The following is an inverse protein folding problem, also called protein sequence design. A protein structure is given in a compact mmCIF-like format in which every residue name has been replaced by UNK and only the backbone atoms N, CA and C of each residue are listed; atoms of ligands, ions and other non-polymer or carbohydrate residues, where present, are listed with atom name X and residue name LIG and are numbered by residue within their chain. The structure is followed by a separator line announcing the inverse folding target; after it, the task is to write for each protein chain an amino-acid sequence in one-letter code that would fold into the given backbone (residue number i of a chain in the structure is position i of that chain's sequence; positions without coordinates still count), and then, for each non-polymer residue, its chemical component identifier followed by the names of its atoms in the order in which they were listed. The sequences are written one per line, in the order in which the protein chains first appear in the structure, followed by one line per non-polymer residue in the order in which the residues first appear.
data_IF_241083048881
#
_entry.id   IF_241083048881
#
_cell.length_a   1.000
_cell.length_b   1.000
_cell.length_c   1.000
_cell.angle_alpha   90.00
_cell.angle_beta   90.00
_cell.angle_gamma   90.00
#
_symmetry.space_group_name_H-M   'P 1'
#
loop_
_entity.id
_entity.type
_entity.pdbx_description
1 polymer ?
#
# COMPACT_ATOMS: atom_id res chain seq x y z
N UNK A 1 13.32 -6.87 36.22
CA UNK A 1 12.88 -6.30 34.90
C UNK A 1 12.50 -7.49 34.28
N UNK A 2 11.15 -6.99 33.71
CA UNK A 2 10.19 -8.11 32.77
C UNK A 2 11.71 -8.20 31.49
N UNK A 3 12.00 -9.37 30.92
CA UNK A 3 13.03 -9.02 29.82
C UNK A 3 12.09 -8.77 28.60
N UNK A 4 13.32 -8.07 27.85
CA UNK A 4 13.11 -6.93 26.63
C UNK A 4 12.43 -7.37 25.41
N UNK A 5 11.28 -7.77 24.77
CA UNK A 5 10.67 -8.29 23.75
C UNK A 5 11.60 -7.46 22.20
N UNK A 6 12.06 -8.01 21.42
CA UNK A 6 12.32 -7.43 20.15
C UNK A 6 11.29 -7.59 19.21
N UNK A 7 11.06 -6.99 18.28
CA UNK A 7 10.05 -7.38 17.39
C UNK A 7 10.39 -6.87 16.16
N UNK A 8 10.92 -7.61 15.33
CA UNK A 8 10.95 -7.04 13.29
C UNK A 8 9.83 -6.79 13.06
N UNK A 9 9.98 -5.38 12.57
CA UNK A 9 8.54 -4.05 11.78
C UNK A 9 9.61 -3.98 11.09
N UNK A 10 9.08 -4.47 9.78
CA UNK A 10 9.46 -4.00 8.40
C UNK A 10 8.25 -3.21 7.53
N UNK A 11 8.24 -2.12 6.84
CA UNK A 11 7.75 -1.16 6.15
C UNK A 11 8.48 -0.63 4.63
N UNK A 12 7.76 0.03 3.87
CA UNK A 12 7.99 0.53 2.83
C UNK A 12 8.89 1.71 2.95
N UNK A 13 10.45 2.27 1.82
CA UNK A 13 10.63 3.59 2.42
C UNK A 13 9.68 4.96 1.60
N UNK A 14 8.69 4.60 1.31
CA UNK A 14 7.56 5.58 0.73
C UNK A 14 7.40 6.32 2.12
N UNK A 15 7.14 7.61 1.74
CA UNK A 15 6.90 8.81 2.91
C UNK A 15 5.43 8.27 3.58
N UNK A 16 4.34 7.93 3.48
CA UNK A 16 3.70 7.50 3.75
C UNK A 16 3.37 6.44 5.08
N UNK A 17 4.40 5.69 4.78
CA UNK A 17 4.99 4.45 5.77
C UNK A 17 5.87 5.07 6.58
N UNK A 18 6.77 5.57 5.86
CA UNK A 18 7.82 6.40 6.72
C UNK A 18 7.51 7.82 7.92
N UNK A 19 6.41 7.98 7.64
CA UNK A 19 5.43 8.93 8.51
C UNK A 19 4.80 8.14 9.58
N UNK A 20 4.17 6.78 9.10
CA UNK A 20 3.07 6.36 10.35
C UNK A 20 4.29 5.54 11.30
N UNK A 21 5.48 5.39 11.23
CA UNK A 21 6.38 4.21 11.47
C UNK A 21 7.24 5.65 12.51
N UNK A 22 7.03 6.49 12.02
CA UNK A 22 8.61 7.61 12.60
C UNK A 22 8.35 7.83 14.68
N UNK A 23 7.19 7.90 15.10
CA UNK A 23 6.69 7.79 16.32
C UNK A 23 7.81 6.55 16.96
N UNK A 24 7.31 5.83 16.51
CA UNK A 24 8.16 4.24 17.01
C UNK A 24 9.33 4.15 16.93
N UNK A 25 10.23 4.77 15.40
CA UNK A 25 11.65 4.50 15.19
C UNK A 25 12.14 5.55 15.62
N UNK A 26 11.18 6.86 16.25
CA UNK A 26 12.21 8.00 17.36
C UNK A 26 12.09 7.53 18.33
N UNK A 27 11.35 6.44 19.20
CA UNK A 27 11.77 6.43 20.33
C UNK A 27 10.92 7.20 21.08
N UNK A 28 9.22 7.91 20.72
CA UNK A 28 8.79 9.28 21.02
C UNK A 28 7.64 8.47 21.93
N UNK A 29 7.46 7.46 21.38
CA UNK A 29 6.30 6.78 22.55
C UNK A 29 6.62 5.50 23.26
N UNK A 30 5.40 5.48 24.70
CA UNK A 30 6.52 4.42 25.46
C UNK A 30 5.80 3.00 25.14
N UNK A 31 6.05 2.33 24.75
CA UNK A 31 6.26 0.60 24.31
C UNK A 31 6.14 -0.87 25.06
N UNK A 32 6.93 0.17 26.53
CA UNK A 32 7.01 -0.98 27.57
C UNK A 32 7.86 -1.26 27.38
N UNK A 33 8.10 -3.24 27.70
CA UNK A 33 9.25 -4.07 27.12
C UNK A 33 9.20 -4.18 25.64
N UNK A 34 8.20 -3.63 24.94
CA UNK A 34 8.77 -4.14 23.18
C UNK A 34 9.82 -2.75 22.74
N UNK A 35 10.34 -3.51 22.23
CA UNK A 35 11.74 -3.02 21.10
C UNK A 35 11.26 -3.51 19.37
N UNK A 36 11.04 -2.03 18.58
CA UNK A 36 11.09 -2.12 17.27
C UNK A 36 12.02 -2.59 16.51
N UNK A 37 12.50 -3.38 15.87
CA UNK A 37 13.62 -3.17 15.34
C UNK A 37 13.00 -3.16 13.24
N UNK A 38 13.09 -1.83 13.10
CA UNK A 38 12.92 -1.14 11.92
C UNK A 38 14.01 -2.28 10.68
N UNK A 39 12.87 -2.37 9.50
CA UNK A 39 13.75 -2.89 8.32
C UNK A 39 12.51 -2.46 7.66
N UNK A 40 13.49 -1.69 6.14
CA UNK A 40 12.77 -1.31 4.90
C UNK A 40 13.18 -1.66 3.77
N UNK A 41 11.96 -2.10 2.67
CA UNK A 41 11.93 -3.20 1.93
C UNK A 41 11.02 -2.17 0.70
N UNK A 42 10.73 -2.74 -0.36
CA UNK A 42 9.51 -2.04 -1.25
C UNK A 42 8.59 -3.00 -1.14
N UNK A 43 7.74 -2.77 -1.21
CA UNK A 43 5.76 -3.55 -0.97
C UNK A 43 6.09 -4.99 -1.41
N UNK A 44 6.50 -5.01 -2.71
CA UNK A 44 6.92 -6.24 -3.34
C UNK A 44 7.78 -7.08 -2.54
N UNK A 45 8.69 -7.34 -1.93
CA UNK A 45 9.56 -7.63 -1.36
C UNK A 45 9.01 -8.31 0.12
N UNK A 46 8.48 -7.21 0.79
CA UNK A 46 8.03 -7.23 2.10
C UNK A 46 6.59 -8.58 1.74
N UNK A 47 5.92 -8.07 0.65
CA UNK A 47 4.92 -9.42 0.63
C UNK A 47 5.36 -10.86 0.47
N UNK A 48 6.61 -10.55 -0.33
CA UNK A 48 7.31 -12.23 -0.61
C UNK A 48 7.96 -12.76 0.95
N UNK A 49 8.32 -11.56 1.57
CA UNK A 49 8.71 -11.94 3.40
C UNK A 49 7.73 -12.69 3.73
N UNK A 50 6.62 -11.77 3.72
CA UNK A 50 5.80 -11.94 4.93
C UNK A 50 4.90 -13.75 3.94
N UNK A 51 4.91 -14.41 2.96
CA UNK A 51 4.60 -15.02 2.45
C UNK A 51 5.69 -16.40 3.11
N UNK A 52 6.83 -15.96 3.61
CA UNK A 52 8.05 -16.95 4.28
C UNK A 52 7.05 -17.28 5.88
N UNK A 53 6.86 -15.75 6.47
CA UNK A 53 6.56 -15.52 7.90
C UNK A 53 7.90 -15.06 8.34
N UNK A 54 8.76 -14.25 7.75
CA UNK A 54 9.94 -13.59 8.07
C UNK A 54 9.99 -12.99 9.48
N UNK A 55 8.47 -11.97 9.19
CA UNK A 55 8.75 -10.58 9.83
C UNK A 55 7.54 -11.08 11.04
N UNK A 56 7.77 -10.47 12.08
CA UNK A 56 6.75 -10.00 13.39
C UNK A 56 5.21 -9.35 12.90
N UNK A 57 5.80 -8.11 12.31
CA UNK A 57 5.01 -6.99 11.73
C UNK A 57 5.58 -6.83 10.32
N UNK A 58 4.65 -6.43 9.39
CA UNK A 58 5.12 -5.96 8.19
C UNK A 58 3.84 -4.94 7.52
N UNK A 59 4.14 -4.24 6.69
CA UNK A 59 3.47 -3.92 5.57
C UNK A 59 3.18 -4.70 4.74
N UNK A 60 2.20 -4.87 3.83
CA UNK A 60 1.34 -5.63 2.67
C UNK A 60 0.70 -5.25 2.22
N UNK A 61 0.80 -5.42 0.94
CA UNK A 61 -0.78 -5.86 0.01
C UNK A 61 -1.87 -5.94 0.43
N UNK A 62 -3.04 -5.45 0.28
CA UNK A 62 -4.07 -6.51 0.34
C UNK A 62 -4.24 -7.93 -0.57
N UNK A 63 -3.94 -7.57 -1.83
CA UNK A 63 -3.45 -8.81 -2.64
C UNK A 63 -2.84 -10.22 -1.67
N UNK A 64 -1.48 -9.89 -1.46
CA UNK A 64 -0.82 -10.52 -0.94
C UNK A 64 -1.12 -11.12 0.52
N UNK A 65 -2.30 -10.18 1.27
CA UNK A 65 -2.59 -10.18 2.44
C UNK A 65 -4.22 -11.86 2.30
N UNK A 66 -4.35 -11.70 1.15
CA UNK A 66 -5.40 -12.71 0.92
C UNK A 66 -4.52 -14.02 0.98
N UNK A 67 -3.16 -13.91 0.82
CA UNK A 67 -2.84 -15.55 0.45
C UNK A 67 -2.04 -15.22 2.06
N UNK A 68 -2.01 -14.76 2.95
CA UNK A 68 -1.16 -14.82 4.10
C UNK A 68 -2.19 -15.07 5.58
N UNK A 69 -4.12 -14.73 5.55
CA UNK A 69 -4.88 -14.87 6.43
C UNK A 69 -5.00 -15.39 7.29
N UNK A 70 -4.43 -16.83 7.18
CA UNK A 70 -4.25 -17.75 7.90
C UNK A 70 -2.79 -17.80 8.99
N UNK A 71 -1.35 -16.94 8.60
CA UNK A 71 -0.59 -16.64 9.13
C UNK A 71 -0.44 -15.19 10.03
N UNK A 72 -1.45 -14.74 9.36
CA UNK A 72 -1.48 -13.43 9.69
C UNK A 72 -2.33 -12.72 10.08
N UNK A 73 -2.81 -11.43 10.98
CA UNK A 73 -3.89 -10.90 10.64
C UNK A 73 -3.92 -9.28 10.88
N UNK A 74 -4.79 -8.32 10.55
CA UNK A 74 -4.57 -7.17 9.52
C UNK A 74 -4.65 -6.01 11.55
N UNK A 75 -3.95 -5.30 11.28
CA UNK A 75 -4.14 -4.39 12.15
C UNK A 75 -5.20 -3.40 11.68
N UNK A 76 -5.84 -2.97 12.63
CA UNK A 76 -6.82 -2.30 12.61
C UNK A 76 -6.32 -0.56 12.13
N UNK A 77 -4.88 -0.46 12.17
CA UNK A 77 -4.54 0.79 11.98
C UNK A 77 -3.13 0.62 11.10
N UNK A 78 -3.04 1.92 10.57
CA UNK A 78 -1.77 1.80 9.55
C UNK A 78 -2.42 1.50 8.35
N UNK A 79 -3.56 1.56 7.69
CA UNK A 79 -4.23 0.99 6.54
C UNK A 79 -3.52 2.29 5.46
N UNK A 80 -3.40 2.23 4.12
CA UNK A 80 -2.87 2.97 2.70
C UNK A 80 -4.24 2.11 1.94
N UNK A 81 -5.65 3.56 2.44
CA UNK A 81 -6.93 3.46 1.87
C UNK A 81 -6.98 5.18 0.31
N UNK A 82 -7.04 4.74 -0.64
CA UNK A 82 -7.36 6.13 -1.34
C UNK A 82 -8.52 6.37 -1.69
N UNK A 83 -9.44 7.24 -1.14
CA UNK A 83 -10.44 7.92 -1.44
C UNK A 83 -10.77 8.57 -3.10
N UNK A 84 -11.32 7.79 -4.11
CA UNK A 84 -11.21 9.09 -5.13
C UNK A 84 -9.77 9.28 -5.94
N UNK A 85 -8.95 8.66 -5.25
CA UNK A 85 -7.52 8.29 -5.97
C UNK A 85 -6.75 6.92 -5.72
N UNK A 86 -6.17 6.80 -6.69
CA UNK A 86 -4.93 5.49 -5.98
C UNK A 86 -4.12 5.01 -7.51
N UNK A 87 -3.60 4.20 -7.46
CA UNK A 87 -2.48 3.69 -8.54
C UNK A 87 -3.00 4.03 -9.68
N UNK A 88 -1.83 4.59 -10.80
CA UNK A 88 -2.04 5.66 -11.66
C UNK A 88 -1.59 4.66 -12.88
N UNK A 89 -2.73 4.21 -13.97
CA UNK A 89 -2.31 4.00 -15.63
C UNK A 89 -1.63 5.39 -16.08
N UNK A 90 -0.12 5.40 -16.47
CA UNK A 90 0.14 6.21 -17.16
C UNK A 90 0.76 5.91 -18.58
N UNK A 91 0.97 6.78 -19.58
CA UNK A 91 1.48 6.36 -20.92
C UNK A 91 2.43 7.47 -21.44
N UNK A 92 3.05 7.04 -22.49
CA UNK A 92 4.00 8.60 -23.51
C UNK A 92 2.73 9.06 -24.35
N UNK A 93 1.50 8.65 -24.61
CA UNK A 93 0.41 9.08 -25.50
C UNK A 93 -0.78 9.55 -24.62
N UNK A 94 -1.12 10.88 -25.14
CA UNK A 94 -2.37 11.19 -24.14
C UNK A 94 -3.57 10.32 -24.74
N UNK A 95 -4.78 10.15 -23.39
CA UNK A 95 -5.37 9.18 -22.73
C UNK A 95 -6.22 9.02 -23.97
N UNK A 96 -6.50 7.53 -24.77
CA UNK A 96 -7.30 6.78 -25.98
C UNK A 96 -8.91 7.22 -25.06
N UNK A 97 -10.01 7.12 -26.04
CA UNK A 97 -10.88 7.34 -25.82
C UNK A 97 -11.38 5.82 -24.80
N UNK A 98 -10.88 4.53 -25.44
CA UNK A 98 -10.77 3.66 -24.55
C UNK A 98 -9.98 2.98 -24.16
N UNK A 99 -9.34 3.52 -23.01
CA UNK A 99 -8.18 3.29 -22.24
C UNK A 99 -8.06 1.28 -21.87
N UNK A 100 -9.53 0.89 -21.91
CA UNK A 100 -9.19 -0.95 -21.56
C UNK A 100 -9.44 -1.48 -22.68
N UNK A 101 -9.58 -1.15 -23.85
CA UNK A 101 -9.77 -1.16 -24.86
C UNK A 101 -8.27 -1.34 -25.58
N UNK A 102 -7.55 -0.17 -24.94
CA UNK A 102 -5.82 0.62 -25.26
C UNK A 102 -5.06 -0.50 -24.47
N UNK A 103 -5.33 -1.26 -23.61
CA UNK A 103 -4.38 -2.02 -22.52
C UNK A 103 -4.45 -3.53 -23.22
N UNK A 104 -5.77 -3.69 -23.80
CA UNK A 104 -5.93 -5.20 -24.39
C UNK A 104 -5.13 -5.12 -25.54
N UNK A 105 -5.28 -4.40 -26.23
CA UNK A 105 -4.66 -4.16 -27.83
C UNK A 105 -3.57 -5.24 -28.05
N UNK A 106 -3.63 -5.90 -28.90
CA UNK A 106 -2.40 -6.54 -29.77
C UNK A 106 -1.11 -6.36 -29.81
N UNK A 107 -0.06 -6.64 -28.44
CA UNK A 107 1.38 -6.50 -28.30
C UNK A 107 1.54 -5.57 -26.95
N UNK A 108 0.10 -4.51 -26.64
CA UNK A 108 -0.09 -3.68 -25.41
C UNK A 108 0.87 -4.47 -24.25
N UNK A 109 2.30 -3.75 -23.65
CA UNK A 109 2.73 -4.55 -22.41
C UNK A 109 2.66 -3.25 -21.24
N UNK A 110 1.75 -4.02 -20.35
CA UNK A 110 1.92 -2.74 -19.33
C UNK A 110 2.88 -3.33 -17.90
N UNK A 111 3.89 -2.05 -17.74
CA UNK A 111 5.13 -2.23 -16.83
C UNK A 111 4.44 -1.94 -15.38
N UNK A 112 4.22 -3.48 -14.62
CA UNK A 112 3.97 -3.32 -13.00
C UNK A 112 4.65 -3.21 -12.45
N UNK A 113 4.17 -3.17 -10.46
CA UNK A 113 5.16 -2.96 -9.50
C UNK A 113 5.51 -4.27 -8.89
N UNK A 114 5.00 -5.27 -9.40
CA UNK A 114 4.76 -6.43 -8.84
C UNK A 114 3.27 -7.16 -8.96
N UNK A 115 3.30 -8.58 -9.03
CA UNK A 115 1.93 -9.61 -8.81
C UNK A 115 1.15 -9.74 -7.82
N UNK A 116 2.06 -8.89 -6.46
CA UNK A 116 1.41 -9.18 -5.44
C UNK A 116 0.87 -7.64 -4.89
N UNK A 117 0.69 -7.28 -5.60
CA UNK A 117 0.56 -5.79 -5.33
C UNK A 117 -1.14 -5.67 -5.44
N UNK A 118 -1.57 -5.03 -4.85
CA UNK A 118 -2.99 -4.75 -5.00
C UNK A 118 -3.11 -3.67 -6.28
N UNK A 119 -2.61 -3.13 -6.27
CA UNK A 119 -2.27 -2.35 -7.57
C UNK A 119 -2.46 -3.20 -8.75
N UNK A 120 -2.11 -3.99 -9.01
CA UNK A 120 -1.58 -5.48 -9.78
C UNK A 120 -3.16 -5.75 -9.71
N UNK A 121 -3.60 -6.59 -8.41
CA UNK A 121 -5.32 -6.81 -8.54
C UNK A 121 -5.97 -5.92 -9.09
N UNK A 122 -5.77 -4.49 -9.16
CA UNK A 122 -6.77 -3.71 -9.62
C UNK A 122 -6.65 -3.61 -11.15
N UNK A 123 -5.52 -3.65 -11.78
CA UNK A 123 -5.39 -3.98 -12.96
C UNK A 123 -6.22 -5.11 -13.56
N UNK A 124 -5.77 -6.27 -13.24
CA UNK A 124 -6.42 -6.99 -13.39
C UNK A 124 -8.00 -7.21 -13.34
N UNK A 125 -8.63 -6.81 -12.21
CA UNK A 125 -10.13 -6.49 -12.13
C UNK A 125 -10.32 -5.48 -13.22
N UNK A 126 -9.69 -4.25 -13.33
CA UNK A 126 -10.34 -3.82 -14.70
C UNK A 126 -9.91 -4.10 -16.01
N UNK A 127 -8.98 -4.88 -16.26
CA UNK A 127 -8.43 -5.17 -17.49
C UNK A 127 -7.74 -6.63 -17.24
N UNK A 128 -8.98 -7.54 -17.25
CA UNK A 128 -8.28 -9.05 -17.18
C UNK A 128 -7.14 -9.37 -18.77
N UNK A 129 -7.44 -9.05 -19.74
CA UNK A 129 -6.51 -9.43 -20.70
C UNK A 129 -5.36 -8.29 -21.04
N UNK A 130 -5.46 -7.00 -19.71
CA UNK A 130 -3.75 -6.33 -19.87
C UNK A 130 -2.08 -7.45 -20.00
N UNK A 131 -1.86 -7.76 -20.63
CA UNK A 131 -0.75 -8.35 -20.56
C UNK A 131 0.61 -7.10 -19.65
N UNK A 132 1.28 -8.22 -19.04
CA UNK A 132 2.52 -7.01 -18.07
C UNK A 132 3.73 -7.47 -18.07
N UNK A 133 4.62 -6.60 -17.72
CA UNK A 133 5.88 -7.22 -17.10
C UNK A 133 5.98 -6.43 -15.76
N UNK A 134 6.74 -7.01 -15.30
CA UNK A 134 7.78 -7.07 -13.64
C UNK A 134 8.37 -6.07 -13.48
N UNK A 135 8.79 -4.68 -13.42
CA UNK A 135 9.66 -3.95 -13.30
C UNK A 135 9.12 -3.20 -11.95
N UNK A 136 10.70 -3.00 -11.43
CA UNK A 136 11.01 -2.09 -10.04
C UNK A 136 10.37 -1.01 -9.85
N UNK A 137 9.37 -0.76 -9.08
CA UNK A 137 8.32 0.67 -8.84
C UNK A 137 8.88 1.64 -9.01
N UNK A 138 9.91 2.10 -8.65
CA UNK A 138 10.75 2.93 -9.22
C UNK A 138 11.57 3.34 -10.29
N UNK A 139 11.84 2.37 -11.48
CA UNK A 139 12.04 2.43 -12.70
C UNK A 139 10.63 2.00 -13.74
N UNK A 140 9.79 2.60 -13.35
CA UNK A 140 8.66 2.07 -13.98
C UNK A 140 8.35 3.60 -15.41
N UNK A 141 8.60 4.50 -14.85
CA UNK A 141 8.55 5.78 -15.56
C UNK A 141 9.43 5.82 -16.39
N UNK A 142 10.74 5.44 -15.97
CA UNK A 142 11.75 5.62 -17.36
C UNK A 142 11.74 4.01 -18.18
N UNK A 143 11.15 3.14 -17.16
CA UNK A 143 10.63 1.80 -18.30
C UNK A 143 10.09 2.20 -19.63
N UNK A 144 9.10 2.98 -19.21
CA UNK A 144 7.72 3.62 -20.62
C UNK A 144 8.19 4.66 -21.19
N UNK A 145 9.03 5.42 -20.53
CA UNK A 145 9.85 6.67 -21.27
C UNK A 145 10.30 5.98 -22.31
N UNK A 146 11.51 5.16 -22.17
CA UNK A 146 12.03 4.54 -22.75
C UNK A 146 11.30 3.60 -24.06
N UNK A 147 10.12 3.36 -24.08
CA UNK A 147 9.30 2.74 -24.64
C UNK A 147 9.48 1.41 -24.81
N UNK A 148 9.71 0.65 -24.03
CA UNK A 148 10.00 -0.73 -23.19
C UNK A 148 8.32 -1.40 -22.74
N UNK A 149 7.60 -0.50 -22.37
CA UNK A 149 5.98 -1.11 -22.13
C UNK A 149 5.71 0.21 -22.96
N UNK A 150 3.85 0.14 -23.19
CA UNK A 150 2.98 1.18 -23.79
C UNK A 150 2.75 2.07 -22.27
N UNK A 151 2.78 1.17 -21.28
CA UNK A 151 1.48 1.75 -20.19
C UNK A 151 2.83 1.43 -19.02
N UNK A 152 1.97 2.24 -17.59
CA UNK A 152 2.95 1.79 -16.55
C UNK A 152 2.15 2.33 -15.06
N UNK A 153 2.00 1.07 -14.18
CA UNK A 153 1.05 1.53 -13.02
C UNK A 153 2.10 1.91 -11.72
N UNK A 154 1.80 2.88 -11.36
CA UNK A 154 2.67 3.67 -10.84
C UNK A 154 1.90 3.79 -9.40
N UNK A 155 2.68 3.45 -8.14
CA UNK A 155 2.24 3.29 -6.61
C UNK A 155 2.75 4.30 -5.52
N UNK A 156 3.71 4.71 -5.97
CA UNK A 156 4.32 5.80 -5.17
C UNK A 156 4.40 7.52 -5.82
N UNK A 157 5.41 8.06 -4.85
CA UNK A 157 5.13 9.39 -5.17
C UNK A 157 4.86 10.22 -6.76
N UNK A 158 6.12 9.31 -7.93
CA UNK A 158 5.72 9.23 -9.11
C UNK A 158 3.81 9.81 -9.62
N UNK A 159 2.90 8.83 -9.07
CA UNK A 159 1.60 9.40 -8.90
C UNK A 159 1.18 10.89 -8.96
N UNK A 160 2.42 12.03 -8.03
CA UNK A 160 2.49 13.62 -8.53
C UNK A 160 2.76 14.00 -9.41
N UNK A 161 3.88 13.16 -10.19
CA UNK A 161 5.25 13.84 -10.70
C UNK A 161 5.44 13.54 -12.18
N UNK A 162 4.20 12.05 -12.66
CA UNK A 162 4.26 11.87 -14.19
C UNK A 162 4.27 12.66 -14.91
N UNK A 163 3.25 13.72 -14.49
CA UNK A 163 3.18 15.03 -15.75
C UNK A 163 4.10 15.48 -15.97
N UNK A 164 4.95 15.75 -14.97
CA UNK A 164 6.71 16.60 -14.58
C UNK A 164 7.28 15.86 -16.32
N UNK A 165 7.15 14.49 -16.25
CA UNK A 165 7.83 13.82 -17.33
C UNK A 165 7.43 13.47 -18.34
N UNK A 166 6.47 14.41 -18.89
CA UNK A 166 6.00 14.54 -20.45
C UNK A 166 4.97 12.48 -20.28
N UNK A 167 4.59 12.41 -19.19
CA UNK A 167 3.72 11.27 -18.92
C UNK A 167 2.27 12.14 -18.69
N UNK A 168 0.96 10.78 -19.59
CA UNK A 168 -0.33 11.33 -19.47
C UNK A 168 -1.09 10.27 -18.74
N UNK A 169 -1.59 10.79 -17.89
CA UNK A 169 -2.72 9.81 -17.30
C UNK A 169 -4.01 9.08 -17.96
N UNK A 170 -3.59 7.87 -17.70
CA UNK A 170 -4.78 7.42 -18.65
C UNK A 170 -5.77 6.66 -17.38
N UNK A 171 -5.62 6.31 -16.80
CA UNK A 171 -7.02 5.60 -15.53
C UNK A 171 -6.01 6.11 -14.10
N UNK A 172 -6.84 6.38 -13.50
CA UNK A 172 -6.71 6.79 -11.49
C UNK A 172 -7.97 5.16 -11.13
N UNK A 173 -6.76 4.42 -10.31
CA UNK A 173 -8.08 3.19 -10.16
C UNK A 173 -8.70 3.58 -9.07
N UNK A 174 -8.57 4.35 -8.54
CA UNK A 174 -9.55 4.77 -6.90
C UNK A 174 -10.24 5.54 -7.73
N UNK A 175 -10.27 6.16 -8.65
CA UNK A 175 -11.20 7.01 -9.13
C UNK A 175 -12.15 6.15 -9.88
N UNK A 176 -11.94 4.99 -10.84
CA UNK A 176 -12.78 3.89 -11.40
C UNK A 176 -12.86 3.13 -10.35
N UNK A 177 -12.35 2.73 -9.28
CA UNK A 177 -13.00 1.79 -7.86
C UNK A 177 -13.79 2.25 -7.49
N UNK A 178 -14.25 3.61 -7.55
CA UNK A 178 -14.91 4.14 -6.56
C UNK A 178 -16.40 4.36 -7.15
N UNK A 179 -16.28 4.90 -8.46
CA UNK A 179 -17.40 4.43 -9.72
C UNK A 179 -17.80 2.95 -9.67
N UNK A 180 -17.10 2.54 -9.90
CA UNK A 180 -17.30 0.91 -10.08
C UNK A 180 -18.01 0.20 -8.72
N UNK A 181 -17.80 0.74 -7.62
CA UNK A 181 -18.58 -0.10 -5.73
C UNK A 181 -19.12 0.95 -5.63
N UNK A 182 -19.70 2.09 -6.44
CA UNK A 182 -20.71 2.96 -6.21
C UNK A 182 -20.19 3.71 -4.02
N UNK A 183 -19.19 4.18 -4.74
CA UNK A 183 -18.61 5.16 -3.18
C UNK A 183 -17.53 4.46 -2.66
N UNK A 184 -17.11 2.98 -2.66
CA UNK A 184 -16.27 2.67 -1.34
C UNK A 184 -15.28 3.18 -2.21
N UNK A 185 -14.09 3.68 -0.73
CA UNK A 185 -12.22 3.81 -1.20
C UNK A 185 -11.95 2.89 -1.76
N UNK A 186 -10.97 2.80 -2.25
CA UNK A 186 -9.70 1.79 -2.83
C UNK A 186 -9.04 1.53 -1.88
N UNK A 187 -8.95 0.09 -1.14
CA UNK A 187 -8.03 -0.45 0.01
C UNK A 187 -7.23 -0.79 -0.78
N UNK A 188 -5.59 -0.83 -0.58
CA UNK A 188 -4.20 -0.94 -1.22
C UNK A 188 -3.21 -1.78 -0.17
N UNK A 189 -3.00 -1.33 1.11
CA UNK A 189 -2.38 -1.96 1.92
C UNK A 189 -2.64 -1.73 3.38
N UNK A 190 -2.20 -2.22 4.13
CA UNK A 190 -2.25 -2.74 5.52
C UNK A 190 -1.08 -3.13 6.29
N UNK A 191 -0.83 -2.98 7.47
CA UNK A 191 -0.02 -3.37 8.61
C UNK A 191 -0.62 -4.87 9.05
N UNK A 192 0.39 -5.82 8.80
CA UNK A 192 0.02 -7.13 9.78
C UNK A 192 0.44 -7.57 10.72
N UNK A 193 0.14 -8.53 11.32
CA UNK A 193 1.03 -9.25 12.92
C UNK A 193 0.54 -10.27 12.92
N UNK A 194 1.97 -11.21 12.93
CA UNK A 194 1.82 -12.72 12.77
C UNK A 194 1.04 -13.25 14.01
N UNK A 195 0.23 -14.39 13.91
CA UNK A 195 -1.14 -14.82 14.90
C UNK A 195 -0.32 -15.62 15.83
N UNK A 196 0.92 -16.35 15.68
CA UNK A 196 1.56 -16.76 16.26
C UNK A 196 1.99 -16.63 17.61
N UNK A 197 2.41 -14.41 17.51
CA UNK A 197 2.49 -13.80 18.96
C UNK A 197 1.62 -13.60 20.03
N UNK A 198 0.57 -14.38 19.69
CA UNK A 198 -0.56 -14.84 20.58
C UNK A 198 -1.70 -13.27 20.73
N UNK A 199 -2.96 -13.72 21.23
CA UNK A 199 -3.88 -12.26 21.12
C UNK A 199 -3.14 -10.91 22.20
N UNK A 200 -2.53 -11.81 23.26
CA UNK A 200 -2.17 -10.57 24.15
C UNK A 200 -1.43 -9.55 23.20
N UNK A 201 0.08 -9.90 22.75
CA UNK A 201 0.82 -9.10 22.15
C UNK A 201 0.61 -8.57 21.14
N UNK A 202 -0.67 -9.52 19.95
CA UNK A 202 -0.92 -8.71 18.82
C UNK A 202 -1.15 -7.27 19.28
N UNK A 203 -2.57 -7.20 20.19
CA UNK A 203 -3.20 -5.58 20.85
C UNK A 203 -2.35 -5.49 21.50
N UNK A 204 -1.20 -5.41 21.87
CA UNK A 204 -0.21 -4.18 22.82
C UNK A 204 0.62 -3.58 21.21
N UNK A 205 0.72 -4.72 20.18
CA UNK A 205 1.63 -4.17 18.85
C UNK A 205 0.19 -3.16 18.57
N UNK A 206 -0.63 -3.59 17.72
CA UNK A 206 -1.67 -2.65 17.72
C UNK A 206 -2.37 -0.81 18.45
N UNK A 207 -2.60 -1.07 19.16
CA UNK A 207 -2.09 0.27 20.20
C UNK A 207 -0.71 1.26 20.40
N UNK A 208 0.34 0.27 19.63
CA UNK A 208 1.92 1.08 19.50
C UNK A 208 1.65 1.86 18.68
N UNK A 209 1.31 0.67 17.19
CA UNK A 209 1.07 1.31 15.66
C UNK A 209 0.35 2.54 15.85
N UNK A 210 -1.20 2.60 16.38
CA UNK A 210 -1.68 3.41 17.00
C UNK A 210 -1.58 4.95 17.65
N UNK A 211 -0.68 4.71 18.59
CA UNK A 211 -0.45 5.63 18.98
C UNK A 211 0.79 6.21 18.30
N UNK A 212 1.48 5.91 17.26
CA UNK A 212 2.39 6.04 16.40
C UNK A 212 2.28 7.11 15.04
N UNK A 213 1.17 6.25 14.75
CA UNK A 213 0.40 7.14 13.62
C UNK A 213 -0.46 9.11 14.33
N UNK A 214 -1.33 8.71 15.54
CA UNK A 214 -1.45 9.30 16.37
C UNK A 214 -0.31 10.50 16.49
N UNK A 215 0.53 10.53 17.20
CA UNK A 215 1.80 11.23 17.30
C UNK A 215 2.68 11.79 16.40
N UNK A 216 2.44 10.64 15.04
CA UNK A 216 2.85 11.85 14.28
C UNK A 216 2.07 12.56 13.42
N UNK A 217 0.59 12.22 13.42
CA UNK A 217 -0.21 13.38 13.24
C UNK A 217 -0.28 14.75 14.15
N UNK A 218 -0.18 14.61 15.39
CA UNK A 218 -0.11 15.71 15.97
C UNK A 218 1.41 16.33 16.49
N UNK A 219 2.17 15.80 15.55
CA UNK A 219 3.68 16.56 15.59
C UNK A 219 4.40 16.46 13.82
N UNK A 220 3.33 17.19 13.06
CA UNK A 220 3.07 16.48 11.78
C UNK A 220 4.06 17.17 10.78
N UNK A 221 4.27 18.21 11.45
CA UNK A 221 6.24 18.94 11.10
C UNK A 221 7.66 18.41 10.94
N UNK A 222 7.60 17.67 12.33
CA UNK A 222 8.52 17.00 12.82
C UNK A 222 8.27 15.46 11.89
N UNK A 223 7.51 14.66 12.27
CA UNK A 223 6.73 13.38 11.09
C UNK A 223 6.96 13.85 9.63
N UNK A 224 6.95 15.22 9.13
CA UNK A 224 7.06 15.03 7.62
C UNK A 224 8.88 15.56 7.35
N UNK A 225 9.14 16.15 7.84
CA UNK A 225 10.67 16.53 8.64
C UNK A 225 11.32 15.09 8.26
N UNK A 226 10.93 14.01 8.86
CA UNK A 226 11.59 12.63 8.78
C UNK A 226 11.49 11.97 7.79
N UNK A 227 10.02 11.69 7.03
CA UNK A 227 9.46 11.15 5.76
C UNK A 227 9.98 11.58 4.94
N UNK A 228 10.18 12.97 4.79
CA UNK A 228 10.89 13.56 3.46
C UNK A 228 12.77 12.98 2.72
N UNK A 229 12.75 12.49 4.09
CA UNK A 229 14.24 11.85 4.02
C UNK A 229 14.10 10.58 3.02
N UNK A 230 13.30 10.13 2.82
CA UNK A 230 12.63 8.94 1.98
C UNK A 230 11.72 9.25 0.59
N UNK A 231 11.64 10.20 0.98
CA UNK A 231 10.76 11.41 -0.43
C UNK A 231 11.20 11.35 -1.41
N UNK A 232 11.13 10.85 -2.21
CA UNK A 232 11.81 10.36 -3.78
C UNK A 232 11.78 11.57 -4.48
N UNK A 233 12.74 12.82 -4.34
CA UNK A 233 12.78 14.37 -4.87
C UNK A 233 11.51 15.20 -5.07
N UNK A 234 10.72 14.70 -3.58
CA UNK A 234 9.26 15.57 -3.70
C UNK A 234 9.81 17.04 -3.09
N UNK A 235 9.39 18.05 -3.44
CA UNK A 235 9.44 19.62 -2.61
C UNK A 235 8.33 18.90 -1.31
N UNK A 236 7.88 20.14 -0.87
CA UNK A 236 7.73 19.75 0.65
C UNK A 236 6.08 19.82 0.68
N UNK A 237 5.81 20.52 -0.81
CA UNK A 237 3.85 20.72 -1.02
C UNK A 237 3.73 19.15 -1.20
N UNK A 238 4.63 18.64 -1.91
CA UNK A 238 4.32 17.41 -2.63
C UNK A 238 4.02 16.46 -1.50
N UNK A 239 5.44 16.75 -0.75
CA UNK A 239 5.77 15.72 0.22
C UNK A 239 4.38 15.30 0.77
N UNK A 240 4.21 16.50 1.54
CA UNK A 240 2.80 16.65 2.55
C UNK A 240 1.63 16.73 1.85
N UNK A 241 1.49 16.34 0.34
CA UNK A 241 0.19 16.10 -0.52
C UNK A 241 0.31 14.42 -0.55
N UNK A 242 1.83 13.88 -0.94
CA UNK A 242 1.59 12.58 -0.60
C UNK A 242 1.13 11.92 0.46
N UNK A 243 1.79 12.25 1.67
CA UNK A 243 1.37 11.46 2.95
C UNK A 243 0.10 11.88 3.19
N UNK A 244 -0.53 12.86 2.71
CA UNK A 244 -1.90 12.96 3.73
C UNK A 244 -3.33 12.54 2.35
N UNK A 245 -2.39 11.92 1.34
CA UNK A 245 -3.50 10.81 0.47
C UNK A 245 -3.65 9.45 1.41
N UNK A 246 -2.40 9.59 1.83
CA UNK A 246 -2.48 7.73 2.39
C UNK A 246 -2.18 7.58 4.45
N UNK A 247 -1.76 9.14 4.54
CA UNK A 247 -2.00 9.13 5.57
C UNK A 247 -2.98 9.83 6.44
N UNK A 248 -4.18 8.93 6.34
CA UNK A 248 -5.88 9.91 6.91
C UNK A 248 -6.39 8.86 7.29
N UNK A 249 -7.69 9.43 7.46
CA UNK A 249 -8.96 8.80 8.79
C UNK A 249 -8.39 7.45 9.08
N UNK A 250 -8.25 6.45 8.05
CA UNK A 250 -8.58 5.14 7.39
C UNK A 250 -7.22 4.60 7.97
N UNK A 251 -6.31 5.37 8.16
CA UNK A 251 -5.08 5.21 9.11
C UNK A 251 -5.00 5.02 10.61
N UNK A 252 -5.90 5.53 10.70
CA UNK A 252 -6.21 5.21 12.27
C UNK A 252 -6.81 4.20 12.91
N UNK A 253 -7.98 4.33 11.44
CA UNK A 253 -8.91 3.31 12.21
C UNK A 253 -9.89 2.49 10.60
N UNK A 254 -9.43 1.66 10.00
CA UNK A 254 -10.16 1.18 8.77
C UNK A 254 -11.80 1.75 9.02
N UNK A 255 -12.37 1.65 9.80
CA UNK A 255 -13.96 2.07 10.29
C UNK A 255 -14.85 0.81 9.48
N UNK A 256 -15.71 1.01 9.44
CA UNK A 256 -16.79 0.67 8.93
C UNK A 256 -16.90 0.40 7.29
N UNK A 257 -16.11 1.67 6.68
CA UNK A 257 -16.46 1.48 5.18
C UNK A 257 -15.36 1.04 4.75
N UNK A 258 -14.01 1.65 5.46
CA UNK A 258 -12.82 0.58 4.76
C UNK A 258 -13.41 -0.56 4.96
N UNK A 259 -13.41 -1.31 6.61
CA UNK A 259 -13.41 -2.81 6.54
C UNK A 259 -14.63 -3.22 5.31
N UNK A 260 -15.42 -2.44 5.08
CA UNK A 260 -16.52 -3.08 3.56
C UNK A 260 -15.50 -2.95 2.45
N UNK A 261 -14.86 -2.03 2.19
CA UNK A 261 -13.61 -1.87 1.10
C UNK A 261 -13.31 -3.12 0.55
N UNK A 262 -12.21 -3.22 1.95
CA UNK A 262 -11.38 -4.89 1.74
C UNK A 262 -12.36 -5.96 1.61
N UNK A 263 -13.33 -6.15 2.38
CA UNK A 263 -14.43 -7.11 1.79
C UNK A 263 -14.75 -7.26 0.46
N UNK A 264 -14.60 -6.34 -0.28
CA UNK A 264 -15.69 -5.91 -1.23
C UNK A 264 -14.34 -6.33 -2.43
N UNK A 265 -12.87 -6.01 -2.23
CA UNK A 265 -11.97 -6.42 -2.80
C UNK A 265 -11.87 -7.40 -3.15
N UNK A 266 -11.53 -8.24 -1.80
CA UNK A 266 -10.98 -9.57 -1.87
C UNK A 266 -12.41 -10.43 -2.57
N UNK A 267 -13.32 -10.45 -2.56
CA UNK A 267 -14.48 -10.53 -2.52
C UNK A 267 -14.91 -10.61 -3.87
N UNK A 268 -14.54 -9.36 -4.76
CA UNK A 268 -14.46 -8.99 -6.44
C UNK A 268 -13.30 -10.52 -6.80
N UNK A 269 -12.31 -10.31 -6.32
CA UNK A 269 -10.94 -10.63 -6.87
C UNK A 269 -11.43 -12.26 -6.96
N UNK A 270 -12.10 -12.90 -5.83
CA UNK A 270 -12.00 -14.41 -5.49
C UNK A 270 -13.11 -14.69 -6.75
N UNK A 271 -14.13 -14.07 -7.12
CA UNK A 271 -15.24 -13.76 -8.14
C UNK A 271 -14.98 -14.06 -8.97
N UNK A 272 -13.55 -13.24 -9.46
CA UNK A 272 -12.91 -13.21 -10.62
C UNK A 272 -12.32 -14.35 -11.07
N UNK A 273 -11.86 -15.12 -9.66
CA UNK A 273 -10.68 -16.33 -9.65
C UNK A 273 -9.19 -15.81 -9.72
N UNK A 274 -8.84 -14.64 -9.32
CA UNK A 274 -7.83 -14.00 -9.25
C UNK A 274 -7.03 -14.78 -7.51
N UNK A 275 -8.25 -14.98 -6.68
CA UNK A 275 -7.67 -16.02 -5.62
C UNK A 275 -8.10 -17.46 -5.73
N UNK A 276 -7.14 -17.90 -4.68
CA UNK A 276 -7.30 -19.39 -4.73
C UNK A 276 -8.52 -19.44 -3.51
N UNK A 277 -9.39 -18.99 -2.95
CA UNK A 277 -10.44 -19.01 -2.32
C UNK A 277 -11.05 -17.94 -1.35
N UNK A 278 -12.06 -17.96 -0.75
CA UNK A 278 -12.86 -16.85 -0.22
C UNK A 278 -11.53 -16.49 1.17
N UNK A 279 -11.09 -14.98 1.74
CA UNK A 279 -10.50 -14.66 2.38
C UNK A 279 -11.16 -14.52 3.72
N UNK A 280 -11.04 -15.21 5.25
CA UNK A 280 -10.93 -14.58 6.20
C UNK A 280 -10.21 -13.14 6.95
N UNK A 281 -11.11 -12.44 7.15
CA UNK A 281 -10.29 -10.88 6.99
C UNK A 281 -10.66 -10.79 8.77
N UNK A 282 -9.12 -10.71 9.49
CA UNK A 282 -9.28 -10.80 11.05
C UNK A 282 -8.27 -9.70 11.22
N UNK A 283 -9.08 -8.52 11.97
CA UNK A 283 -9.02 -7.19 12.63
C UNK A 283 -8.41 -7.46 13.65
N UNK A 284 -7.10 -7.12 14.45
CA UNK A 284 -6.51 -6.78 15.58
C UNK A 284 -6.59 -5.07 15.85
N UNK A 285 -7.44 -5.04 17.08
CA UNK A 285 -7.67 -4.01 17.15
C UNK A 285 -6.71 -3.51 18.61
N UNK A 286 -6.05 -2.19 18.68
CA UNK A 286 -5.44 -1.30 19.81
C UNK A 286 -5.77 -1.17 21.00
#
# INVERSE_FOLDING_TARGET
MPARRTIRLAHSPDADDAFMFWALAAGKIDTGTRHYQHELADIETLNRRALKGELEVTAVSLHAYAHLADRYALLAHGASIGDRYGPRIVARTPRPADPRAALAAPGAVVAVPGELTTAFLTLQLYQPAARHVVVPFDEIEDYVLAGRADAGLLIHEGQLTYGDRGLHLWVDMGEWWYEETHGLPLPLGGNVVRRDLGAALMRDIARDLKASIQYGLEHRAEALAHAKRFGRGLDDVRADRFVGMYVNAYSIDYGPQGRRAVTELLGRAQRAGLLPGPVDVTFVEG
#
